data_IF_008117312207
#
_entry.id   IF_008117312207
#
_cell.length_a   1.000
_cell.length_b   1.000
_cell.length_c   1.000
_cell.angle_alpha   90.00
_cell.angle_beta   90.00
_cell.angle_gamma   90.00
#
_symmetry.space_group_name_H-M   'P 1'
#
loop_
_entity.id
_entity.type
_entity.pdbx_description
1 polymer ?
#
# COMPACT_ATOMS: atom_id res chain seq x y z
N UNK A 1 1.33 -47.33 45.54
CA UNK A 1 1.45 -48.73 44.59
C UNK A 1 0.07 -48.87 43.95
N UNK A 2 -1.29 -48.56 44.34
CA UNK A 2 -2.49 -49.08 43.83
C UNK A 2 -3.32 -48.15 42.82
N UNK A 3 -2.63 -46.41 43.21
CA UNK A 3 -3.23 -45.66 42.10
C UNK A 3 -2.48 -45.69 40.84
N UNK A 4 -1.06 -46.62 40.73
CA UNK A 4 -0.60 -46.52 39.40
C UNK A 4 -0.87 -47.95 38.65
N UNK A 5 -1.51 -48.56 39.25
CA UNK A 5 -2.28 -49.62 38.45
C UNK A 5 -3.57 -49.98 37.99
N UNK A 6 -4.74 -48.85 38.95
CA UNK A 6 -5.46 -47.94 38.69
C UNK A 6 -5.46 -47.22 36.81
N UNK A 7 -4.62 -46.72 36.87
CA UNK A 7 -4.28 -45.63 35.82
C UNK A 7 -3.69 -46.62 35.05
N UNK A 8 -2.53 -47.67 34.82
CA UNK A 8 -2.69 -48.74 34.00
C UNK A 8 -3.69 -49.20 33.17
N UNK A 9 -4.69 -49.97 34.09
CA UNK A 9 -5.91 -50.46 33.72
C UNK A 9 -6.63 -50.00 32.69
N UNK A 10 -6.47 -48.28 33.53
CA UNK A 10 -7.84 -47.47 32.93
C UNK A 10 -7.44 -46.82 31.55
N UNK A 11 -5.90 -47.06 31.40
CA UNK A 11 -4.95 -46.68 29.86
C UNK A 11 -5.42 -47.65 28.98
N UNK A 12 -4.86 -48.90 29.35
CA UNK A 12 -5.08 -50.21 28.65
C UNK A 12 -6.68 -50.14 28.17
N UNK A 13 -7.38 -50.64 29.01
CA UNK A 13 -9.16 -49.91 28.56
C UNK A 13 -9.55 -49.05 27.76
N UNK A 14 -9.31 -48.04 27.80
CA UNK A 14 -9.13 -47.13 26.89
C UNK A 14 -8.21 -47.09 25.37
N UNK A 15 -7.15 -47.92 25.45
CA UNK A 15 -6.37 -47.67 24.08
C UNK A 15 -7.09 -49.13 23.69
N UNK A 16 -7.49 -50.35 24.13
CA UNK A 16 -8.35 -50.90 23.52
C UNK A 16 -10.13 -50.76 22.57
N UNK A 17 -10.66 -49.65 23.31
CA UNK A 17 -11.96 -49.34 22.93
C UNK A 17 -11.26 -48.65 22.01
N UNK A 18 -10.35 -48.30 21.43
CA UNK A 18 -9.73 -47.20 20.45
C UNK A 18 -9.52 -48.00 19.10
N UNK A 19 -9.00 -49.26 19.80
CA UNK A 19 -8.30 -50.25 18.96
C UNK A 19 -9.27 -51.01 18.03
N UNK A 20 -10.62 -51.61 19.15
CA UNK A 20 -11.57 -52.10 18.67
C UNK A 20 -12.56 -51.27 17.73
N UNK A 21 -12.65 -49.61 17.85
CA UNK A 21 -13.21 -48.66 16.90
C UNK A 21 -12.44 -48.49 15.69
N UNK A 22 -11.04 -49.20 15.59
CA UNK A 22 -9.93 -48.66 14.69
C UNK A 22 -10.46 -50.20 13.63
N UNK A 23 -11.15 -51.22 14.24
CA UNK A 23 -10.96 -52.27 13.57
C UNK A 23 -11.79 -52.75 13.24
N UNK A 24 -13.57 -51.71 13.55
CA UNK A 24 -14.71 -51.94 12.58
C UNK A 24 -14.81 -51.24 11.15
N UNK A 25 -15.03 -52.39 10.65
CA UNK A 25 -14.74 -51.78 9.23
C UNK A 25 -15.95 -51.10 8.40
N UNK A 26 -17.11 -50.99 9.22
CA UNK A 26 -18.20 -50.00 8.82
C UNK A 26 -17.73 -48.52 9.80
N UNK A 27 -16.79 -48.68 10.60
CA UNK A 27 -16.11 -47.16 11.47
C UNK A 27 -15.22 -46.81 9.96
N UNK A 28 -14.49 -47.45 9.73
CA UNK A 28 -13.49 -46.78 8.01
C UNK A 28 -13.88 -46.75 7.31
N UNK A 29 -15.25 -47.25 6.60
CA UNK A 29 -15.88 -47.00 5.55
C UNK A 29 -16.72 -45.78 6.00
N UNK A 30 -17.13 -44.83 7.35
CA UNK A 30 -17.49 -44.57 7.32
C UNK A 30 -17.08 -42.70 7.56
N UNK A 31 -15.99 -43.21 7.85
CA UNK A 31 -14.99 -42.02 7.87
C UNK A 31 -14.08 -41.52 6.82
N UNK A 32 -13.93 -42.69 6.20
CA UNK A 32 -13.54 -42.10 4.58
C UNK A 32 -14.73 -41.85 3.62
N UNK A 33 -16.29 -42.12 3.64
CA UNK A 33 -17.16 -41.32 3.45
C UNK A 33 -17.40 -39.65 3.77
N UNK A 34 -16.98 -39.49 5.27
CA UNK A 34 -17.00 -38.39 5.67
C UNK A 34 -15.66 -37.26 5.32
N UNK A 35 -14.96 -38.01 5.10
CA UNK A 35 -13.35 -37.61 4.73
C UNK A 35 -13.57 -37.05 3.30
N UNK A 36 -13.89 -37.72 2.43
CA UNK A 36 -14.28 -37.55 1.01
C UNK A 36 -15.44 -36.44 0.49
N UNK A 37 -15.93 -36.52 1.64
CA UNK A 37 -17.59 -35.84 1.07
C UNK A 37 -17.22 -34.68 1.77
N UNK A 38 -16.54 -34.16 2.56
CA UNK A 38 -15.92 -32.86 3.52
C UNK A 38 -14.72 -32.00 2.23
N UNK A 39 -14.05 -33.33 1.73
CA UNK A 39 -13.05 -33.26 0.45
C UNK A 39 -14.27 -32.49 -0.87
N UNK A 40 -14.50 -33.46 -1.43
CA UNK A 40 -15.19 -32.56 -2.30
C UNK A 40 -16.01 -30.97 -2.23
N UNK A 41 -16.94 -30.95 -0.68
CA UNK A 41 -17.52 -29.65 -0.90
C UNK A 41 -16.15 -28.53 -0.54
N UNK A 42 -14.85 -28.59 0.01
CA UNK A 42 -13.92 -27.72 0.31
C UNK A 42 -13.27 -27.78 -1.24
N UNK A 43 -13.46 -28.88 -2.15
CA UNK A 43 -13.10 -28.26 -3.87
C UNK A 43 -14.04 -27.69 -4.27
N UNK A 44 -15.26 -28.36 -4.38
CA UNK A 44 -15.96 -27.32 -4.66
C UNK A 44 -16.31 -25.49 -4.25
N UNK A 45 -16.26 -25.42 -3.06
CA UNK A 45 -15.73 -23.84 -2.69
C UNK A 45 -14.47 -23.23 -3.28
N UNK A 46 -12.95 -23.91 -2.97
CA UNK A 46 -11.66 -23.39 -3.40
C UNK A 46 -12.18 -22.95 -5.06
N UNK A 47 -12.84 -23.90 -5.99
CA UNK A 47 -12.92 -23.72 -7.43
C UNK A 47 -13.66 -22.52 -7.82
N UNK A 48 -15.44 -22.23 -6.97
CA UNK A 48 -16.08 -21.50 -6.95
C UNK A 48 -15.46 -20.03 -6.37
N UNK A 49 -14.29 -19.81 -5.51
CA UNK A 49 -13.74 -18.69 -5.17
C UNK A 49 -12.59 -18.58 -6.02
N UNK A 50 -11.97 -19.51 -6.49
CA UNK A 50 -10.96 -19.07 -7.84
C UNK A 50 -11.78 -18.33 -9.04
N UNK A 51 -12.98 -19.05 -9.38
CA UNK A 51 -14.17 -18.75 -10.60
C UNK A 51 -14.54 -16.80 -10.56
N UNK A 52 -14.95 -17.22 -8.91
CA UNK A 52 -15.07 -15.57 -8.79
C UNK A 52 -14.53 -14.48 -8.95
N UNK A 53 -13.36 -14.76 -7.97
CA UNK A 53 -11.99 -14.18 -7.98
C UNK A 53 -11.74 -13.55 -9.72
N UNK A 54 -11.47 -15.01 -10.50
CA UNK A 54 -11.15 -14.35 -11.91
C UNK A 54 -11.75 -13.73 -12.71
N UNK A 55 -13.18 -13.78 -12.65
CA UNK A 55 -14.31 -12.79 -13.02
C UNK A 55 -14.28 -11.71 -12.38
N UNK A 56 -13.65 -11.02 -11.26
CA UNK A 56 -13.69 -9.99 -10.54
C UNK A 56 -12.23 -9.19 -11.44
N UNK A 57 -11.15 -10.03 -10.94
CA UNK A 57 -9.84 -9.61 -11.53
C UNK A 57 -10.22 -9.28 -13.13
N UNK A 58 -10.91 -10.18 -13.79
CA UNK A 58 -10.98 -9.80 -15.24
C UNK A 58 -12.23 -8.22 -15.63
N UNK A 59 -12.90 -8.09 -14.94
CA UNK A 59 -13.73 -7.07 -14.53
C UNK A 59 -13.11 -5.65 -14.55
N UNK A 60 -12.25 -6.14 -13.15
CA UNK A 60 -11.11 -5.01 -13.01
C UNK A 60 -9.98 -4.36 -13.73
N UNK A 61 -9.67 -5.94 -14.98
CA UNK A 61 -8.59 -5.01 -15.77
C UNK A 61 -9.01 -4.19 -17.31
N UNK A 62 -10.64 -4.80 -17.30
CA UNK A 62 -10.79 -4.10 -18.30
C UNK A 62 -11.09 -2.73 -18.81
N UNK A 63 -10.55 -1.42 -17.78
CA UNK A 63 -10.37 -0.24 -18.07
C UNK A 63 -8.92 0.03 -18.68
N UNK A 64 -8.26 -0.95 -17.57
CA UNK A 64 -6.60 -0.91 -18.16
C UNK A 64 -6.40 -1.48 -19.61
N UNK A 65 -7.14 -2.86 -19.89
CA UNK A 65 -7.05 -3.12 -21.37
C UNK A 65 -7.72 -2.38 -22.00
N UNK A 66 -8.79 -1.50 -22.05
CA UNK A 66 -9.25 -0.39 -22.92
C UNK A 66 -8.27 0.58 -23.57
N UNK A 67 -7.41 0.94 -22.33
CA UNK A 67 -7.00 2.27 -22.48
C UNK A 67 -5.07 1.67 -22.99
N UNK A 68 -4.99 0.82 -22.74
CA UNK A 68 -3.87 -0.37 -23.81
C UNK A 68 -4.11 -0.28 -24.96
N UNK A 69 -4.80 -0.89 -25.32
CA UNK A 69 -5.90 -0.73 -26.47
C UNK A 69 -5.98 -0.04 -27.59
N UNK A 70 -6.31 1.37 -26.93
CA UNK A 70 -7.14 2.69 -27.80
C UNK A 70 -5.17 3.18 -27.24
N UNK A 71 -4.29 3.36 -27.07
CA UNK A 71 -3.57 3.31 -26.83
C UNK A 71 -2.06 3.39 -28.28
N UNK A 72 -2.77 2.33 -28.83
CA UNK A 72 -1.69 1.46 -30.06
C UNK A 72 -2.99 1.62 -31.74
N UNK A 73 -4.18 2.56 -31.07
CA UNK A 73 -5.16 2.81 -32.47
C UNK A 73 -4.63 4.27 -33.04
N UNK A 74 -5.42 5.01 -34.10
CA UNK A 74 -5.23 5.65 -35.12
C UNK A 74 -6.43 6.68 -34.13
N UNK A 75 -6.77 7.81 -34.08
CA UNK A 75 -7.72 8.82 -33.77
C UNK A 75 -9.24 8.52 -34.53
N UNK A 76 -9.30 7.82 -35.72
CA UNK A 76 -10.28 7.27 -36.06
C UNK A 76 -10.90 6.00 -35.62
N UNK A 77 -9.97 5.24 -35.46
CA UNK A 77 -10.12 3.70 -35.23
C UNK A 77 -10.74 3.85 -33.76
N UNK A 78 -9.93 5.15 -32.40
CA UNK A 78 -10.41 5.26 -31.19
C UNK A 78 -12.13 5.66 -30.92
N UNK A 79 -12.73 6.07 -32.50
CA UNK A 79 -14.32 6.67 -32.44
C UNK A 79 -14.88 6.04 -33.27
N UNK A 80 -14.62 4.89 -34.01
CA UNK A 80 -14.94 3.93 -34.84
C UNK A 80 -16.36 3.34 -34.47
N UNK A 81 -17.27 3.69 -35.53
CA UNK A 81 -18.65 2.87 -35.16
C UNK A 81 -19.20 1.76 -36.39
N UNK A 82 -19.03 0.50 -36.16
CA UNK A 82 -18.83 0.05 -34.45
C UNK A 82 -17.63 0.10 -33.95
N UNK A 83 -17.87 0.22 -32.68
CA UNK A 83 -16.79 0.10 -31.84
C UNK A 83 -15.48 -1.02 -32.01
N UNK A 84 -14.15 -0.82 -32.50
CA UNK A 84 -12.85 -1.55 -32.99
C UNK A 84 -12.09 -2.22 -31.74
N UNK A 85 -13.03 -2.71 -30.81
CA UNK A 85 -11.91 -3.31 -29.82
C UNK A 85 -10.69 -3.88 -30.23
N UNK A 86 -10.09 -4.31 -31.66
CA UNK A 86 -8.44 -4.89 -31.80
C UNK A 86 -8.03 -3.73 -32.62
N UNK A 87 -7.08 -3.12 -32.30
CA UNK A 87 -6.40 -2.15 -33.72
C UNK A 87 -6.00 -2.90 -34.58
N UNK A 88 -6.61 -2.39 -35.64
CA UNK A 88 -6.33 -3.01 -37.65
C UNK A 88 -4.73 -3.15 -37.58
N UNK A 89 -3.98 -1.82 -36.95
CA UNK A 89 -2.61 -1.52 -36.63
C UNK A 89 -2.17 -1.36 -35.37
N UNK A 90 -1.35 -1.84 -35.15
CA UNK A 90 -0.42 -1.36 -33.70
C UNK A 90 0.09 -0.10 -33.69
N UNK A 91 0.02 1.22 -33.64
CA UNK A 91 0.66 2.51 -33.49
C UNK A 91 1.75 2.79 -32.18
N UNK A 92 3.28 1.97 -32.26
CA UNK A 92 3.60 2.18 -31.15
C UNK A 92 4.10 3.55 -31.21
N UNK A 93 4.14 4.32 -32.17
CA UNK A 93 4.47 5.57 -32.53
C UNK A 93 3.91 6.27 -31.35
N UNK A 94 2.35 6.20 -31.05
CA UNK A 94 1.60 7.35 -30.27
C UNK A 94 3.06 6.97 -28.85
N UNK A 95 3.41 6.26 -28.24
CA UNK A 95 4.44 6.47 -27.17
C UNK A 95 5.62 7.40 -27.49
N UNK A 96 5.67 7.34 -28.56
CA UNK A 96 7.31 8.62 -28.81
C UNK A 96 6.02 9.73 -29.06
N UNK A 97 5.19 9.65 -29.34
CA UNK A 97 4.68 11.35 -30.03
C UNK A 97 4.35 12.08 -28.29
N UNK A 98 4.52 10.92 -27.38
CA UNK A 98 4.17 11.49 -26.09
C UNK A 98 5.13 12.55 -25.78
N UNK A 99 5.89 12.16 -25.71
CA UNK A 99 7.41 12.67 -25.46
C UNK A 99 7.68 14.56 -26.57
N UNK A 100 6.98 14.40 -28.01
CA UNK A 100 7.27 15.56 -28.33
C UNK A 100 6.06 16.13 -28.04
N UNK A 101 4.57 15.99 -27.07
CA UNK A 101 3.58 16.98 -26.85
C UNK A 101 4.32 17.77 -26.02
N UNK A 102 5.05 17.49 -25.16
CA UNK A 102 5.65 18.27 -24.10
C UNK A 102 6.64 17.48 -23.00
N UNK A 103 6.82 18.01 -22.64
CA UNK A 103 8.17 17.77 -21.47
C UNK A 103 8.40 16.59 -20.94
N UNK A 104 7.56 15.55 -21.00
CA UNK A 104 6.94 14.03 -20.65
C UNK A 104 8.08 13.67 -19.71
N UNK A 105 9.33 13.91 -19.95
CA UNK A 105 10.25 13.19 -19.40
C UNK A 105 10.89 13.63 -17.92
N UNK A 106 10.58 15.07 -17.83
CA UNK A 106 10.76 16.13 -16.84
C UNK A 106 9.61 15.44 -15.90
N UNK A 107 8.40 15.56 -16.37
CA UNK A 107 7.51 15.42 -15.63
C UNK A 107 7.44 14.14 -14.86
N UNK A 108 8.09 12.92 -15.21
CA UNK A 108 8.54 11.81 -14.48
C UNK A 108 9.47 12.14 -13.62
N UNK A 109 10.40 12.72 -14.03
CA UNK A 109 11.82 13.03 -13.27
C UNK A 109 11.29 13.85 -11.83
N UNK A 110 10.12 15.12 -12.27
CA UNK A 110 9.72 15.60 -11.03
C UNK A 110 8.95 14.91 -10.37
N UNK A 111 7.91 13.52 -10.37
CA UNK A 111 7.37 12.88 -9.85
C UNK A 111 8.29 12.19 -8.79
N UNK A 112 9.01 11.50 -9.60
CA UNK A 112 9.82 10.13 -9.05
C UNK A 112 11.05 11.40 -7.57
N UNK A 113 11.33 12.57 -8.21
CA UNK A 113 11.99 13.06 -7.27
C UNK A 113 11.16 13.32 -6.03
N UNK A 114 10.04 14.27 -6.63
CA UNK A 114 9.13 14.33 -5.29
C UNK A 114 8.67 13.16 -3.94
N UNK A 115 8.47 12.03 -5.25
CA UNK A 115 8.12 10.65 -4.55
C UNK A 115 9.49 10.30 -3.31
N UNK A 116 10.55 10.74 -3.83
CA UNK A 116 11.29 10.22 -3.13
C UNK A 116 12.33 10.78 -2.05
N UNK A 117 11.90 12.53 -1.65
CA UNK A 117 12.25 13.50 -0.39
C UNK A 117 11.05 13.33 -0.16
N UNK A 118 9.72 12.88 -0.30
CA UNK A 118 8.74 12.76 0.81
C UNK A 118 8.30 11.52 1.34
N UNK A 119 8.78 10.32 0.54
CA UNK A 119 9.36 8.97 1.51
C UNK A 119 10.47 9.17 2.27
N UNK A 120 11.51 9.64 2.48
CA UNK A 120 12.36 9.93 3.50
C UNK A 120 12.23 10.74 4.01
N UNK A 121 11.40 11.71 3.55
CA UNK A 121 10.44 13.10 4.67
C UNK A 121 9.97 12.00 5.65
N UNK A 122 8.51 11.28 5.11
CA UNK A 122 7.50 10.65 6.11
C UNK A 122 8.32 9.16 7.21
N UNK A 123 9.60 8.58 6.35
CA UNK A 123 10.57 7.42 7.20
C UNK A 123 11.28 8.10 8.30
N UNK A 124 11.58 8.96 8.36
CA UNK A 124 12.58 9.62 8.94
C UNK A 124 11.57 10.65 10.53
N UNK A 125 10.47 11.35 9.64
CA UNK A 125 9.34 12.13 10.88
C UNK A 125 8.81 11.11 11.42
N UNK A 126 8.19 10.53 11.05
CA UNK A 126 6.87 9.35 11.15
C UNK A 126 8.00 8.31 12.29
N UNK A 127 9.21 7.87 12.07
CA UNK A 127 9.41 7.13 12.90
C UNK A 127 10.16 7.86 14.26
N UNK A 128 10.51 8.80 14.21
CA UNK A 128 11.18 9.87 15.37
C UNK A 128 9.75 10.22 16.29
N UNK A 129 8.94 10.90 15.53
CA UNK A 129 7.33 11.28 16.45
C UNK A 129 6.72 9.91 16.70
N UNK A 130 6.60 8.35 16.20
CA UNK A 130 6.01 7.46 16.62
C UNK A 130 6.82 6.88 17.78
N UNK A 131 7.98 6.68 17.91
CA UNK A 131 9.17 6.44 19.22
C UNK A 131 8.89 7.29 20.02
N UNK A 132 8.71 8.52 19.79
CA UNK A 132 8.43 9.41 21.24
C UNK A 132 7.35 9.10 21.73
N UNK A 133 6.05 9.03 20.84
CA UNK A 133 4.97 8.30 21.59
C UNK A 133 4.77 6.96 21.92
N UNK A 134 5.41 6.30 21.39
CA UNK A 134 5.71 4.76 21.78
C UNK A 134 5.99 4.20 22.84
N UNK A 135 7.83 4.90 22.54
CA UNK A 135 8.48 4.48 24.03
C UNK A 135 9.00 5.33 25.43
N UNK A 136 9.07 6.99 24.77
CA UNK A 136 9.37 7.84 25.91
C UNK A 136 8.23 8.07 26.58
N UNK A 137 8.58 8.44 28.04
CA UNK A 137 7.56 8.69 29.01
C UNK A 137 8.30 10.55 29.26
N UNK A 138 6.83 11.53 28.94
CA UNK A 138 6.68 12.70 29.52
C UNK A 138 5.58 13.37 29.64
N UNK A 139 5.43 14.30 30.13
CA UNK A 139 4.10 14.53 30.52
C UNK A 139 3.61 15.26 29.40
N UNK A 140 2.09 15.66 29.37
CA UNK A 140 1.11 15.58 27.92
C UNK A 140 1.17 14.96 26.65
N UNK A 141 1.94 13.43 27.01
CA UNK A 141 2.03 12.45 25.82
C UNK A 141 1.04 12.29 25.22
N UNK A 142 -0.09 11.78 26.05
CA UNK A 142 -1.05 11.02 25.35
C UNK A 142 -2.66 12.60 25.73
N UNK A 143 -2.41 13.55 25.70
CA UNK A 143 -2.66 14.68 25.26
C UNK A 143 -2.28 14.79 24.12
N UNK A 144 -1.30 15.08 23.67
CA UNK A 144 -0.57 15.52 22.37
C UNK A 144 -0.88 14.50 21.41
N UNK A 145 -0.80 13.75 21.86
CA UNK A 145 -1.49 12.07 20.83
C UNK A 145 -2.98 12.35 20.18
N UNK A 146 -3.76 12.81 21.49
CA UNK A 146 -5.02 13.06 20.83
C UNK A 146 -5.21 14.22 20.33
N UNK A 147 -4.31 15.21 20.10
CA UNK A 147 -4.53 16.46 19.61
C UNK A 147 -4.15 15.77 18.09
N UNK A 148 -3.10 14.94 18.40
CA UNK A 148 -2.31 15.11 16.62
C UNK A 148 -3.50 13.77 16.05
N UNK A 149 -4.32 13.12 16.38
CA UNK A 149 -5.43 12.17 16.11
C UNK A 149 -6.70 13.35 15.73
N UNK A 150 -7.02 13.92 16.38
CA UNK A 150 -8.29 14.93 16.13
C UNK A 150 -7.79 15.63 14.65
N UNK A 151 -6.61 15.82 14.36
CA UNK A 151 -6.09 16.77 13.15
C UNK A 151 -6.35 15.76 11.99
N UNK A 152 -6.93 14.45 12.02
CA UNK A 152 -6.71 13.76 10.76
C UNK A 152 -8.63 13.65 10.70
N UNK A 153 -9.44 14.49 11.64
CA UNK A 153 -10.83 15.37 11.47
C UNK A 153 -10.88 16.32 10.28
N UNK A 154 -9.68 16.88 10.31
CA UNK A 154 -9.41 18.09 9.26
C UNK A 154 -9.48 17.76 7.95
N UNK A 155 -10.15 17.91 6.81
CA UNK A 155 -10.21 17.56 5.64
C UNK A 155 -9.33 18.18 4.89
N UNK A 156 -8.41 17.61 3.93
CA UNK A 156 -7.39 18.29 3.47
C UNK A 156 -7.66 20.02 2.49
N UNK A 157 -8.78 19.46 2.03
CA UNK A 157 -9.50 20.60 0.74
C UNK A 157 -9.54 21.69 1.77
N UNK A 158 -9.94 21.68 2.99
CA UNK A 158 -10.05 22.75 3.92
C UNK A 158 -9.04 23.90 4.16
N UNK A 159 -8.07 22.91 4.26
CA UNK A 159 -6.78 23.66 4.70
C UNK A 159 -6.31 24.22 3.29
N UNK A 160 -6.06 23.84 2.19
CA UNK A 160 -5.53 24.00 1.12
C UNK A 160 -5.30 25.90 0.88
N UNK A 161 -6.37 26.55 0.97
CA UNK A 161 -6.94 27.99 1.23
C UNK A 161 -5.25 28.42 2.03
N UNK A 162 -5.59 28.17 3.07
CA UNK A 162 -4.93 28.97 3.76
C UNK A 162 -3.44 28.34 4.29
N UNK A 163 -3.27 26.91 3.78
CA UNK A 163 -1.63 26.48 3.19
C UNK A 163 -0.96 27.78 2.28
N UNK A 164 -2.30 27.32 1.21
CA UNK A 164 -1.63 28.37 0.21
C UNK A 164 -1.06 30.02 0.64
N UNK A 165 -1.61 30.66 1.31
CA UNK A 165 -1.44 31.87 1.36
C UNK A 165 -0.19 32.25 2.36
N UNK A 166 0.19 30.95 3.09
CA UNK A 166 1.43 30.56 4.59
C UNK A 166 2.42 30.91 3.44
N UNK A 167 2.46 29.34 2.47
CA UNK A 167 3.28 29.49 0.97
C UNK A 167 3.86 30.24 0.30
N UNK A 168 3.13 30.87 0.19
CA UNK A 168 3.16 32.50 -0.90
C UNK A 168 3.76 33.10 -0.21
N UNK A 169 3.01 33.75 1.06
CA UNK A 169 4.14 34.60 2.09
C UNK A 169 5.63 34.12 2.39
N UNK A 170 5.85 32.85 2.17
CA UNK A 170 7.22 32.46 2.32
C UNK A 170 8.02 32.31 1.17
N UNK A 171 7.02 32.78 -0.16
CA UNK A 171 7.66 32.70 -1.12
C UNK A 171 8.16 31.68 -1.82
N UNK A 172 7.24 30.51 -1.27
CA UNK A 172 7.67 29.18 -1.97
C UNK A 172 6.79 28.79 -2.87
N UNK A 173 5.84 29.64 -3.24
CA UNK A 173 5.29 29.29 -4.59
C UNK A 173 5.59 29.01 -5.93
N UNK A 174 5.79 28.17 -6.81
CA UNK A 174 6.23 27.78 -7.81
C UNK A 174 7.32 27.15 -7.87
N UNK A 175 7.51 26.87 -6.58
CA UNK A 175 8.98 25.28 -6.18
C UNK A 175 8.25 24.23 -5.42
N UNK A 176 8.91 23.33 -5.17
CA UNK A 176 8.90 21.79 -4.79
C UNK A 176 9.03 22.22 -3.01
N UNK A 177 8.93 23.26 -2.48
CA UNK A 177 9.13 23.25 -1.14
C UNK A 177 7.69 23.01 -0.80
N UNK A 178 5.89 23.35 -0.80
CA UNK A 178 5.29 23.45 -0.38
C UNK A 178 4.41 21.77 -0.37
N UNK A 179 5.18 21.28 -1.50
CA UNK A 179 5.20 19.84 -1.95
C UNK A 179 5.78 18.60 -1.40
N UNK A 180 7.21 19.06 -0.78
CA UNK A 180 8.35 18.28 0.14
C UNK A 180 8.37 18.58 1.78
N UNK A 181 9.07 20.13 1.99
CA UNK A 181 8.68 20.49 3.29
C UNK A 181 7.59 19.72 4.47
N UNK A 182 6.67 19.49 4.34
CA UNK A 182 5.47 19.16 5.06
C UNK A 182 5.77 18.07 5.62
N UNK A 183 6.22 16.92 4.65
CA UNK A 183 6.27 15.49 4.64
C UNK A 183 7.29 15.14 5.91
N UNK A 184 8.41 16.41 6.21
CA UNK A 184 9.39 16.32 7.21
C UNK A 184 8.52 16.65 9.00
N UNK A 185 6.94 17.05 8.58
CA UNK A 185 6.56 17.35 9.85
C UNK A 185 5.58 15.96 10.39
N UNK A 186 5.59 15.04 9.28
CA UNK A 186 4.93 13.55 9.77
C UNK A 186 3.28 13.92 8.77
N UNK A 187 3.33 12.83 9.50
CA UNK A 187 1.63 12.29 9.06
C UNK A 187 0.87 11.58 9.86
N UNK A 188 -0.17 12.46 10.53
CA UNK A 188 -0.80 11.61 11.55
C UNK A 188 -1.11 10.59 11.54
N UNK A 189 -1.98 10.29 10.43
CA UNK A 189 -1.82 8.81 10.12
C UNK A 189 -1.43 7.72 10.15
N UNK A 190 0.07 7.78 9.87
CA UNK A 190 0.79 7.10 9.46
C UNK A 190 1.85 7.04 11.14
N UNK A 191 1.84 8.28 11.75
CA UNK A 191 2.32 8.00 13.05
C UNK A 191 1.51 6.87 14.26
N UNK A 192 0.08 7.45 13.71
CA UNK A 192 -0.30 6.31 14.46
C UNK A 192 -0.16 4.97 14.19
N UNK A 193 -0.07 4.71 12.91
CA UNK A 193 0.17 3.00 12.41
C UNK A 193 1.47 2.88 12.29
N UNK A 194 2.25 3.63 13.00
CA UNK A 194 3.58 3.28 13.26
C UNK A 194 3.87 3.03 14.76
N UNK A 195 3.27 3.93 15.46
CA UNK A 195 3.51 4.05 17.11
C UNK A 195 2.71 2.56 17.61
N UNK A 196 1.70 2.51 16.66
CA UNK A 196 0.56 0.62 17.33
C UNK A 196 1.59 -0.14 17.23
N UNK A 197 2.34 -0.42 16.31
CA UNK A 197 2.99 -1.31 15.90
C UNK A 197 3.93 -1.48 16.68
N UNK A 198 5.09 -0.29 17.03
CA UNK A 198 6.17 0.25 18.13
C UNK A 198 5.60 -0.90 19.57
N UNK A 199 4.14 -0.18 19.92
CA UNK A 199 3.84 -0.90 20.73
C UNK A 199 3.52 -2.01 21.10
N UNK A 200 3.25 -2.58 19.67
CA UNK A 200 3.23 -4.18 20.10
C UNK A 200 4.21 -5.58 20.10
N UNK A 201 5.73 -4.33 20.32
CA UNK A 201 7.11 -4.91 20.32
C UNK A 201 7.15 -4.95 21.92
N UNK A 202 7.48 -6.10 22.14
CA UNK A 202 7.40 -6.25 23.83
C UNK A 202 8.76 -5.14 24.57
N UNK A 203 8.56 -4.86 25.96
CA UNK A 203 9.21 -3.59 26.48
C UNK A 203 10.49 -4.48 26.99
N UNK A 204 10.46 -5.53 26.97
CA UNK A 204 11.95 -6.59 27.38
C UNK A 204 13.14 -6.07 26.52
N UNK A 205 12.86 -6.02 25.06
CA UNK A 205 13.86 -5.36 24.51
C UNK A 205 14.56 -4.75 24.64
N UNK A 206 14.20 -3.45 25.08
CA UNK A 206 13.96 -2.10 25.61
C UNK A 206 14.40 -2.05 26.82
N UNK A 207 14.29 -2.92 27.49
CA UNK A 207 14.87 -3.27 29.54
C UNK A 207 16.83 -3.82 28.98
N UNK A 208 16.82 -4.87 27.82
CA UNK A 208 17.65 -5.50 27.90
C UNK A 208 18.73 -4.49 27.43
N UNK A 209 17.89 -3.91 26.05
CA UNK A 209 19.12 -3.34 25.52
C UNK A 209 19.94 -1.66 26.39
N UNK A 210 18.75 -1.16 27.56
CA UNK A 210 19.35 -0.59 28.34
C UNK A 210 20.60 -1.10 29.37
N UNK A 211 20.61 -2.10 29.69
CA UNK A 211 21.57 -3.35 30.59
C UNK A 211 22.74 -3.06 29.55
N UNK A 212 22.81 -3.18 28.17
CA UNK A 212 23.29 -3.49 27.70
C UNK A 212 24.37 -2.40 27.38
N UNK A 213 23.91 -0.97 28.35
CA UNK A 213 24.34 0.50 27.79
C UNK A 213 23.55 1.31 26.92
N UNK A 214 22.75 0.63 25.75
CA UNK A 214 22.40 1.38 24.87
C UNK A 214 21.73 2.44 25.83
N UNK A 215 21.56 3.85 25.55
CA UNK A 215 20.91 5.00 25.05
C UNK A 215 20.00 4.88 23.99
N UNK A 216 19.08 6.18 24.46
CA UNK A 216 17.56 6.35 23.62
C UNK A 216 17.71 5.77 22.25
N UNK A 217 19.29 7.04 21.31
CA UNK A 217 19.02 7.22 20.64
C UNK A 217 19.95 5.71 19.29
N UNK A 218 20.80 5.26 20.42
CA UNK A 218 20.97 4.11 19.95
C UNK A 218 19.74 2.86 19.97
N UNK A 219 18.97 2.62 21.22
CA UNK A 219 17.60 1.55 20.97
C UNK A 219 16.79 2.51 19.79
N UNK A 220 16.88 3.53 19.46
CA UNK A 220 15.75 4.12 18.32
C UNK A 220 16.53 3.40 16.83
N UNK A 221 17.74 3.81 16.81
CA UNK A 221 17.78 3.30 15.52
C UNK A 221 18.89 1.78 15.12
N UNK A 222 19.17 1.40 16.32
CA UNK A 222 19.64 -0.32 16.06
C UNK A 222 18.73 -1.45 16.45
N UNK A 223 17.53 -0.34 17.20
CA UNK A 223 16.91 -1.88 17.43
C UNK A 223 15.62 -1.36 16.88
N UNK A 224 15.18 -0.22 17.15
CA UNK A 224 13.59 -0.28 16.96
C UNK A 224 13.36 -0.66 15.74
N UNK A 225 14.26 0.47 14.68
CA UNK A 225 14.12 0.89 13.27
C UNK A 225 14.02 -0.18 12.54
N UNK A 226 15.05 -1.27 12.66
CA UNK A 226 15.19 -2.96 12.30
C UNK A 226 14.13 -3.75 12.37
N UNK A 227 13.57 -3.64 13.99
CA UNK A 227 12.10 -4.42 14.15
C UNK A 227 11.01 -3.59 13.03
N UNK A 228 10.77 -2.17 12.90
CA UNK A 228 9.78 -1.49 11.93
C UNK A 228 9.71 -1.83 10.26
N UNK A 229 10.64 -2.25 9.87
CA UNK A 229 10.80 -2.83 8.75
C UNK A 229 9.90 -2.97 8.08
N UNK A 230 8.23 -4.04 8.38
CA UNK A 230 6.91 -4.41 8.09
C UNK A 230 6.51 -2.88 8.05
N UNK A 231 6.35 -1.64 8.48
CA UNK A 231 5.47 -0.58 8.92
C UNK A 231 6.03 0.36 7.82
N UNK A 232 7.40 0.72 8.32
CA UNK A 232 7.85 1.73 7.27
C UNK A 232 7.80 1.21 5.83
N UNK A 233 7.89 0.09 5.47
CA UNK A 233 7.01 -0.76 4.53
C UNK A 233 6.24 0.06 4.01
N UNK A 234 5.06 -0.19 4.17
CA UNK A 234 3.37 0.13 4.40
C UNK A 234 3.07 1.50 4.16
N UNK A 235 4.49 2.41 5.31
CA UNK A 235 3.86 4.11 5.02
C UNK A 235 4.88 4.45 3.70
N UNK A 236 6.08 3.80 3.30
CA UNK A 236 6.75 4.20 2.12
C UNK A 236 5.77 4.15 1.08
N UNK A 237 4.72 2.87 0.97
CA UNK A 237 3.99 2.03 -0.17
C UNK A 237 2.63 3.68 -0.64
N UNK A 238 1.81 3.60 0.90
CA UNK A 238 1.06 4.71 1.08
C UNK A 238 1.72 6.52 0.78
N UNK A 239 2.72 6.68 0.92
CA UNK A 239 3.45 8.32 0.44
C UNK A 239 3.99 7.84 -1.32
N UNK A 240 4.50 7.14 -1.38
CA UNK A 240 4.70 6.98 -2.97
C UNK A 240 3.09 6.70 -3.28
N UNK A 241 2.24 6.05 -3.13
CA UNK A 241 0.77 6.01 -4.23
C UNK A 241 0.43 7.62 -3.73
N UNK A 242 0.27 8.57 -2.39
CA UNK A 242 -0.26 9.26 -2.38
C UNK A 242 0.72 10.69 -3.09
N UNK A 243 1.74 10.39 -3.24
CA UNK A 243 2.52 11.68 -3.53
C UNK A 243 2.59 11.49 -5.42
N UNK A 244 2.38 10.33 -6.11
CA UNK A 244 2.51 9.84 -7.24
C UNK A 244 1.29 10.58 -7.94
N UNK A 245 0.22 10.32 -7.28
CA UNK A 245 -1.33 10.72 -7.46
C UNK A 245 -1.98 11.54 -7.41
N UNK A 246 -0.99 12.85 -6.92
CA UNK A 246 -1.43 13.79 -6.17
C UNK A 246 -1.33 14.72 -7.32
N UNK A 247 -2.79 15.60 -8.06
CA UNK A 247 -3.27 16.64 -8.97
C UNK A 247 -3.18 17.85 -8.35
N UNK A 248 -3.54 17.79 -6.84
CA UNK A 248 -4.01 19.07 -6.07
C UNK A 248 -3.32 20.40 -5.52
N UNK A 249 -2.11 19.41 -5.29
CA UNK A 249 -1.36 20.60 -4.60
C UNK A 249 -0.21 20.34 -5.77
N UNK A 250 0.78 19.41 -6.99
CA UNK A 250 1.32 20.60 -8.15
C UNK A 250 0.37 21.73 -8.86
N UNK A 251 -1.18 21.79 -9.20
CA UNK A 251 -1.80 22.24 -9.91
C UNK A 251 -1.82 23.87 -9.27
N UNK A 252 -2.06 23.81 -7.89
CA UNK A 252 -1.90 25.17 -6.95
C UNK A 252 -0.48 25.80 -6.79
N UNK A 253 0.29 24.95 -6.73
CA UNK A 253 1.52 25.41 -5.78
C UNK A 253 2.72 25.63 -7.26
N UNK A 254 2.68 25.04 -8.46
CA UNK A 254 3.25 25.00 -9.50
C UNK A 254 2.43 25.88 -11.24
N UNK A 255 3.59 26.52 -11.06
CA UNK A 255 2.87 27.33 -12.22
C UNK A 255 3.78 27.62 -13.48
N UNK A 256 5.01 26.75 -13.28
CA UNK A 256 6.14 26.53 -14.42
C UNK A 256 5.59 25.29 -14.93
N UNK A 257 5.25 24.95 -16.55
CA UNK A 257 5.08 23.67 -16.74
C UNK A 257 6.91 22.74 -16.66
N UNK A 258 7.73 23.20 -16.57
CA UNK A 258 8.97 22.51 -16.59
C UNK A 258 8.80 21.97 -15.27
N UNK A 259 8.23 21.84 -13.87
CA UNK A 259 7.90 21.45 -13.01
C UNK A 259 6.61 21.01 -12.63
N UNK A 260 6.05 20.74 -13.42
CA UNK A 260 4.79 20.30 -13.52
C UNK A 260 5.35 18.36 -12.92
N UNK A 261 4.56 17.99 -12.38
CA UNK A 261 4.15 16.59 -11.94
C UNK A 261 3.60 15.60 -12.76
N UNK A 262 3.89 14.31 -12.93
CA UNK A 262 3.13 13.50 -14.25
C UNK A 262 1.61 13.88 -14.15
N UNK A 263 1.07 13.81 -12.95
CA UNK A 263 -0.12 14.26 -13.01
C UNK A 263 -1.01 15.23 -13.43
N UNK A 264 0.06 15.97 -12.76
CA UNK A 264 -0.64 17.42 -13.43
C UNK A 264 -0.35 17.31 -15.21
N UNK A 265 1.11 17.01 -15.66
CA UNK A 265 1.56 16.96 -16.88
C UNK A 265 0.67 16.11 -17.49
N UNK A 266 -0.04 15.18 -17.33
CA UNK A 266 -0.91 14.49 -17.92
C UNK A 266 -2.49 15.38 -18.33
N UNK A 267 -2.88 16.29 -17.39
CA UNK A 267 -3.96 17.33 -17.58
C UNK A 267 -3.67 18.09 -19.02
N UNK A 268 -2.69 18.57 -19.32
CA UNK A 268 -1.83 19.53 -20.52
C UNK A 268 -2.29 18.34 -21.79
N UNK A 269 -2.55 17.41 -21.95
CA UNK A 269 -2.82 16.35 -22.91
C UNK A 269 -4.31 16.31 -23.46
N UNK A 270 -4.94 16.75 -22.50
CA UNK A 270 -6.23 17.20 -22.58
C UNK A 270 -6.61 18.85 -23.14
N UNK A 271 -6.31 18.68 -24.79
CA UNK A 271 -6.68 19.79 -25.01
C UNK A 271 -7.87 20.22 -24.97
N UNK A 272 -8.01 21.49 -24.85
CA UNK A 272 -8.96 22.84 -24.73
C UNK A 272 -10.36 22.77 -25.86
N UNK A 273 -9.85 22.11 -26.87
CA UNK A 273 -10.61 21.93 -28.84
C UNK A 273 -10.51 20.67 -28.90
N UNK A 274 -9.21 19.92 -29.15
CA UNK A 274 -9.46 19.02 -29.40
C UNK A 274 -8.08 17.82 -28.06
N UNK A 275 -8.63 16.27 -27.99
CA UNK A 275 -7.39 16.01 -27.26
C UNK A 275 -7.65 14.69 -28.15
N UNK A 276 -6.32 14.29 -28.12
CA UNK A 276 -5.43 13.22 -29.16
C UNK A 276 -5.74 12.04 -27.86
N UNK A 277 -6.98 11.36 -27.67
CA UNK A 277 -7.70 9.90 -27.15
C UNK A 277 -6.28 9.11 -26.89
N UNK A 278 -6.07 8.62 -28.43
CA UNK A 278 -4.79 7.55 -28.21
C UNK A 278 -3.42 8.05 -27.51
N UNK A 279 -2.98 9.10 -27.42
CA UNK A 279 -1.77 9.78 -27.29
C UNK A 279 -1.80 9.95 -26.01
N UNK A 280 -3.04 10.33 -25.21
CA UNK A 280 -3.37 10.29 -23.68
C UNK A 280 -4.04 9.13 -23.42
N UNK A 281 -3.90 8.17 -24.34
CA UNK A 281 -4.32 6.91 -22.84
C UNK A 281 -2.80 6.14 -23.13
N UNK A 282 -1.68 6.22 -24.35
CA UNK A 282 -0.45 5.74 -24.04
C UNK A 282 0.33 6.45 -23.13
N UNK A 283 0.34 7.97 -22.98
CA UNK A 283 0.78 8.57 -21.65
C UNK A 283 -0.06 8.19 -20.18
N UNK A 284 -1.00 7.86 -20.45
CA UNK A 284 -1.44 6.90 -19.10
C UNK A 284 -1.33 5.90 -18.66
N UNK A 285 -1.17 5.09 -19.33
CA UNK A 285 -0.55 3.66 -19.59
C UNK A 285 1.13 3.57 -19.17
N UNK A 286 2.10 4.72 -19.40
CA UNK A 286 3.06 5.31 -19.34
C UNK A 286 3.45 5.28 -17.66
N UNK A 287 2.25 6.36 -17.69
CA UNK A 287 2.11 6.70 -15.57
C UNK A 287 1.71 5.62 -14.58
N UNK A 288 1.06 4.96 -15.44
CA UNK A 288 0.47 3.56 -14.30
C UNK A 288 1.76 2.60 -14.24
N UNK A 289 2.75 2.42 -15.22
CA UNK A 289 3.91 1.41 -15.63
C UNK A 289 4.81 1.60 -13.99
N UNK A 290 5.30 2.65 -13.54
CA UNK A 290 6.10 2.79 -11.95
C UNK A 290 5.12 2.37 -11.11
N UNK A 291 3.85 2.41 -11.15
CA UNK A 291 3.18 1.66 -9.92
C UNK A 291 2.70 0.44 -9.67
N UNK A 292 2.68 -0.30 -11.28
CA UNK A 292 2.54 -1.61 -11.25
C UNK A 292 4.22 -2.03 -10.82
N UNK A 293 4.92 -1.68 -10.73
CA UNK A 293 6.14 -1.98 -10.93
C UNK A 293 6.74 -2.23 -8.97
N UNK A 294 6.43 -0.87 -8.47
CA UNK A 294 6.21 -0.95 -7.35
C UNK A 294 5.71 -1.58 -6.46
N UNK A 295 4.06 -1.93 -6.99
CA UNK A 295 3.34 -3.24 -6.38
C UNK A 295 4.04 -4.69 -6.62
N UNK A 296 4.14 -4.87 -7.62
CA UNK A 296 4.91 -6.37 -7.62
C UNK A 296 5.99 -6.17 -6.72
N UNK A 297 7.16 -5.44 -6.61
CA UNK A 297 8.25 -5.13 -5.45
C UNK A 297 7.81 -5.74 -4.12
N UNK A 298 6.82 -4.81 -3.65
CA UNK A 298 6.43 -4.59 -2.37
C UNK A 298 5.13 -6.09 -2.23
N UNK A 299 4.81 -6.67 -2.94
CA UNK A 299 3.27 -7.29 -2.05
C UNK A 299 3.75 -8.49 -1.47
N UNK A 300 5.01 -8.86 -1.41
CA UNK A 300 5.55 -10.07 -0.62
C UNK A 300 5.08 -9.54 1.16
N UNK A 301 5.54 -8.12 0.87
CA UNK A 301 5.99 -7.64 2.26
C UNK A 301 4.85 -7.51 2.70
N UNK A 302 3.92 -6.67 2.23
CA UNK A 302 2.60 -6.26 2.31
C UNK A 302 1.33 -7.21 3.08
N UNK A 303 1.71 -8.55 2.13
CA UNK A 303 1.59 -9.60 2.79
C UNK A 303 1.51 -10.16 4.00
N UNK A 304 2.53 -10.32 4.40
CA UNK A 304 3.18 -10.60 5.75
C UNK A 304 3.12 -9.78 6.89
N UNK A 305 2.78 -8.50 6.71
CA UNK A 305 3.07 -7.54 7.40
C UNK A 305 1.18 -7.00 8.26
N UNK A 306 0.37 -7.23 7.35
CA UNK A 306 -1.37 -7.37 7.41
C UNK A 306 -1.57 -8.63 7.86
N UNK A 307 -1.12 -9.73 8.23
CA UNK A 307 -1.36 -10.99 8.72
C UNK A 307 -0.83 -11.50 9.90
N UNK A 308 0.08 -10.64 10.74
CA UNK A 308 0.53 -10.17 12.22
C UNK A 308 -0.16 -9.54 12.61
N UNK A 309 -1.03 -8.65 12.32
CA UNK A 309 -2.31 -7.50 12.85
C UNK A 309 -3.59 -7.97 12.98
N UNK A 310 -3.56 -8.93 12.51
CA UNK A 310 -5.28 -9.61 12.50
C UNK A 310 -5.18 -11.19 13.02
N UNK A 311 -4.17 -11.59 14.08
CA UNK A 311 -3.98 -13.00 14.61
C UNK A 311 -4.13 -12.78 15.87
N UNK A 312 -4.52 -11.46 16.64
CA UNK A 312 -4.79 -11.79 17.94
C UNK A 312 -6.50 -11.20 18.36
N UNK A 313 -7.21 -11.91 18.18
CA UNK A 313 -8.51 -11.67 18.49
C UNK A 313 -8.91 -13.28 18.74
#
# INVERSE_FOLDING_TARGET
MAEQVHRRAFNECRLARVRESVDNPRGEKMLNIMSNSNSRKKLFGDVLSHGILIVLCGVFLVPLAWAVLTSLKSMDQAFAIPAQLIPNSFLWSNYVKVFYMGPFAKFIANSTYLVGINVLGHIVSVSLVAFGFARLRFPGRNFLFMILLASLMVPYHVTLIPSFIIFNKLGWVNSFLPLTVPAFTGSAYQIFLMRQYMMSIPLELDEAARIDGCGTFQLFSRIMIPLCRPPLTVISVLTVTNVWNDFFGPLIYLNDVKKYTLSLGLSLLQGMYETDWPILMAATVMSVIPMLVLYFCVQRHLIGGFASVGIKG
#
